data_IF_790586087797
#
_entry.id   IF_790586087797
#
_cell.length_a   1.000
_cell.length_b   1.000
_cell.length_c   1.000
_cell.angle_alpha   90.00
_cell.angle_beta   90.00
_cell.angle_gamma   90.00
#
_symmetry.space_group_name_H-M   'P 1'
#
loop_
_entity.id
_entity.type
_entity.pdbx_description
1 polymer ?
#
# COMPACT_ATOMS: atom_id res chain seq x y z
N UNK A 1 -0.32 35.64 -31.63
CA UNK A 1 0.47 36.51 -30.10
C UNK A 1 -1.18 36.51 -29.78
N UNK A 2 -1.15 35.57 -28.64
CA UNK A 2 -1.73 36.32 -27.50
C UNK A 2 -1.49 35.52 -25.80
N UNK A 3 -0.92 36.52 -25.37
CA UNK A 3 -0.30 35.78 -23.70
C UNK A 3 -1.39 34.68 -22.98
N UNK A 4 -0.72 33.70 -22.12
CA UNK A 4 -1.54 33.16 -21.05
C UNK A 4 -1.74 34.29 -19.53
N UNK A 5 -2.82 34.40 -19.14
CA UNK A 5 -2.95 35.11 -18.04
C UNK A 5 -2.12 34.34 -16.80
N UNK A 6 -1.13 35.05 -16.42
CA UNK A 6 -0.43 33.81 -15.10
C UNK A 6 -2.01 34.06 -13.60
N UNK A 7 -2.06 33.01 -13.12
CA UNK A 7 -2.62 32.76 -11.76
C UNK A 7 -1.45 32.60 -10.95
N UNK A 8 -1.39 33.77 -10.23
CA UNK A 8 -0.48 33.75 -9.23
C UNK A 8 -0.76 33.02 -8.09
N UNK A 9 -0.26 32.46 -7.59
CA UNK A 9 -0.21 30.94 -6.03
C UNK A 9 -0.82 31.47 -4.88
N UNK A 10 -1.52 30.70 -4.77
CA UNK A 10 -1.91 30.84 -3.43
C UNK A 10 -1.34 29.54 -3.18
N UNK A 11 -0.25 29.50 -2.31
CA UNK A 11 0.23 27.92 -1.32
C UNK A 11 -0.92 28.18 0.23
N UNK A 12 -1.49 27.87 0.14
CA UNK A 12 -1.84 27.60 1.57
C UNK A 12 -0.79 26.28 1.89
N UNK A 13 -0.08 26.58 2.93
CA UNK A 13 0.82 25.84 3.68
C UNK A 13 -0.05 24.99 4.51
N UNK A 14 -0.61 23.99 4.58
CA UNK A 14 -1.28 23.22 4.98
C UNK A 14 -0.20 21.94 6.07
N UNK A 15 -0.23 23.18 7.28
CA UNK A 15 0.83 22.61 8.62
C UNK A 15 -0.24 20.87 8.22
N UNK A 16 0.97 19.99 8.32
CA UNK A 16 0.56 18.64 8.68
C UNK A 16 0.78 18.26 10.53
N UNK A 17 -0.44 19.31 11.23
CA UNK A 17 -0.61 19.36 12.07
C UNK A 17 -2.12 19.00 12.71
N UNK A 18 -2.45 18.06 11.86
CA UNK A 18 -3.84 17.10 12.31
C UNK A 18 -3.01 16.47 13.22
N UNK A 19 -2.60 17.06 14.81
CA UNK A 19 -1.79 16.39 15.73
C UNK A 19 -2.41 15.69 16.13
N UNK A 20 -2.62 13.92 16.89
CA UNK A 20 -3.92 12.95 17.53
C UNK A 20 -2.52 13.13 18.71
N UNK A 21 -2.62 13.68 19.27
CA UNK A 21 -1.51 14.17 20.27
C UNK A 21 -2.05 15.17 21.38
N UNK A 22 -3.66 15.42 21.96
CA UNK A 22 -3.68 16.76 23.02
C UNK A 22 -4.80 15.85 23.48
N UNK A 23 -4.32 15.44 24.95
CA UNK A 23 -5.30 15.01 25.25
C UNK A 23 -5.92 14.05 26.25
N UNK A 24 -6.22 13.27 27.40
CA UNK A 24 -6.23 11.83 26.84
C UNK A 24 -8.33 12.04 27.52
N UNK A 25 -9.53 12.51 27.48
CA UNK A 25 -10.37 12.98 28.18
C UNK A 25 -11.68 12.92 26.56
N UNK A 26 -11.54 13.47 25.84
CA UNK A 26 -12.52 13.96 25.08
C UNK A 26 -12.81 13.84 23.33
N UNK A 27 -11.54 13.23 22.53
CA UNK A 27 -12.11 13.16 21.46
C UNK A 27 -11.57 11.50 20.71
N UNK A 28 -11.45 10.64 21.86
CA UNK A 28 -10.42 8.79 21.09
C UNK A 28 -11.93 7.95 21.47
N UNK A 29 -12.91 8.20 21.50
CA UNK A 29 -14.49 7.37 21.54
C UNK A 29 -15.54 8.07 20.87
N UNK A 30 -15.70 8.04 19.49
CA UNK A 30 -16.54 7.80 18.69
C UNK A 30 -16.66 7.88 16.92
N UNK A 31 -15.27 8.17 16.42
CA UNK A 31 -15.31 8.34 14.79
C UNK A 31 -15.26 6.51 14.24
N UNK A 32 -16.80 6.33 14.38
CA UNK A 32 -17.64 5.11 13.69
C UNK A 32 -18.40 4.27 14.13
N UNK A 33 -19.00 5.03 15.48
CA UNK A 33 -20.00 4.05 16.30
C UNK A 33 -20.74 4.44 15.70
N UNK A 34 -21.28 5.83 15.04
CA UNK A 34 -22.43 6.48 14.57
C UNK A 34 -22.26 6.47 12.76
N UNK A 35 -23.49 5.79 12.03
CA UNK A 35 -22.91 6.08 10.43
C UNK A 35 -23.58 7.09 10.38
N UNK A 36 -22.55 7.87 9.73
CA UNK A 36 -22.76 9.21 9.04
C UNK A 36 -23.77 8.99 7.70
N UNK A 37 -24.38 9.70 7.55
CA UNK A 37 -24.84 10.47 6.23
C UNK A 37 -25.30 11.34 5.91
N UNK A 38 -25.95 11.94 4.62
CA UNK A 38 -26.42 13.11 3.85
C UNK A 38 -27.43 13.80 5.50
N UNK A 39 -26.89 15.10 5.65
CA UNK A 39 -28.30 15.49 6.08
C UNK A 39 -28.13 15.70 7.72
N UNK A 40 -26.74 14.90 8.22
CA UNK A 40 -26.87 14.85 9.56
C UNK A 40 -26.06 15.78 10.01
N UNK A 41 -26.41 16.33 11.01
CA UNK A 41 -25.33 16.97 11.94
C UNK A 41 -24.44 16.12 13.28
N UNK A 42 -23.41 15.89 13.07
CA UNK A 42 -22.48 15.29 14.05
C UNK A 42 -20.81 15.83 14.29
N UNK A 43 -20.58 15.81 15.31
CA UNK A 43 -19.08 16.33 15.41
C UNK A 43 -18.28 16.01 14.94
N UNK A 44 -18.33 14.19 14.42
CA UNK A 44 -17.77 13.47 13.77
C UNK A 44 -17.62 13.75 12.18
N UNK A 45 -18.45 14.64 11.44
CA UNK A 45 -18.38 15.21 10.58
C UNK A 45 -17.63 15.79 9.86
N UNK A 46 -17.17 16.80 10.92
CA UNK A 46 -15.98 17.66 10.73
C UNK A 46 -14.79 17.08 10.94
N UNK A 47 -14.22 15.98 11.41
CA UNK A 47 -13.18 15.21 11.39
C UNK A 47 -13.13 14.37 9.67
N UNK A 48 -14.10 13.92 9.50
CA UNK A 48 -14.51 13.24 8.35
C UNK A 48 -13.90 14.29 7.06
N UNK A 49 -14.72 15.30 7.05
CA UNK A 49 -14.60 16.39 6.39
C UNK A 49 -12.82 16.55 6.08
N UNK A 50 -12.12 16.90 7.25
CA UNK A 50 -10.90 17.33 7.41
C UNK A 50 -9.91 15.79 6.43
N UNK A 51 -10.23 14.90 6.70
CA UNK A 51 -9.53 13.78 6.09
C UNK A 51 -9.82 13.53 4.85
N UNK A 52 -11.09 13.95 4.16
CA UNK A 52 -11.92 13.66 2.99
C UNK A 52 -11.25 14.76 1.77
N UNK A 53 -10.82 16.58 2.39
CA UNK A 53 -9.81 17.26 2.06
C UNK A 53 -8.30 17.00 1.68
N UNK A 54 -8.07 16.49 3.51
CA UNK A 54 -6.30 15.69 3.22
C UNK A 54 -6.03 15.01 1.96
N UNK A 55 -6.95 14.02 1.74
CA UNK A 55 -7.01 12.97 0.69
C UNK A 55 -7.31 13.40 -0.71
N UNK A 56 -7.78 14.98 -0.88
CA UNK A 56 -8.16 15.33 -2.13
C UNK A 56 -9.22 15.12 -2.31
N UNK A 57 -9.94 14.52 -1.72
CA UNK A 57 -11.56 13.74 -2.03
C UNK A 57 -12.84 15.46 -2.05
N UNK A 58 -12.59 16.12 -1.34
CA UNK A 58 -13.20 17.20 -0.62
C UNK A 58 -12.49 18.52 -0.63
N UNK A 59 -13.50 19.71 -1.48
CA UNK A 59 -13.04 20.93 -1.36
C UNK A 59 -13.84 22.12 -0.47
N UNK A 60 -13.56 22.23 0.70
CA UNK A 60 -14.65 23.17 1.53
C UNK A 60 -13.83 24.47 2.18
N UNK A 61 -14.69 25.61 2.24
CA UNK A 61 -14.29 27.21 2.15
C UNK A 61 -13.87 27.01 3.62
N UNK A 62 -14.80 26.44 4.07
CA UNK A 62 -15.14 26.18 5.88
C UNK A 62 -15.51 24.15 6.45
N UNK A 63 -14.91 24.04 7.33
CA UNK A 63 -15.07 22.74 7.60
C UNK A 63 -16.28 22.85 8.77
N UNK A 64 -17.54 22.30 8.80
CA UNK A 64 -18.87 22.07 10.05
C UNK A 64 -19.12 20.64 10.16
N UNK A 65 -20.02 20.35 11.10
CA UNK A 65 -20.71 19.40 11.69
C UNK A 65 -21.85 19.23 11.09
N UNK A 66 -21.92 20.05 10.11
CA UNK A 66 -23.20 19.16 9.34
C UNK A 66 -22.72 18.47 7.87
N UNK A 67 -23.11 17.08 7.29
CA UNK A 67 -22.76 16.56 6.16
C UNK A 67 -23.51 16.47 5.25
N UNK A 68 -22.70 17.80 4.42
CA UNK A 68 -23.32 18.48 3.27
C UNK A 68 -23.86 17.04 1.90
N UNK A 69 -24.34 17.61 0.79
CA UNK A 69 -24.34 16.91 -0.52
C UNK A 69 -22.66 17.05 -0.97
N UNK A 70 -22.05 17.88 -1.33
CA UNK A 70 -20.18 17.82 -1.35
C UNK A 70 -19.57 16.68 -0.35
N UNK A 71 -19.63 16.51 0.94
CA UNK A 71 -19.29 15.51 1.51
C UNK A 71 -19.61 14.14 1.07
N UNK A 72 -21.12 14.30 0.71
CA UNK A 72 -21.22 13.11 0.29
C UNK A 72 -20.86 12.28 -0.90
N UNK A 73 -20.76 13.16 -1.87
CA UNK A 73 -20.34 12.94 -2.96
C UNK A 73 -18.60 12.94 -3.10
N UNK A 74 -18.24 13.02 -2.53
CA UNK A 74 -16.45 13.17 -1.52
C UNK A 74 -16.14 11.82 -0.82
N UNK A 75 -17.23 11.64 -0.47
CA UNK A 75 -17.38 10.06 0.47
C UNK A 75 -17.54 8.88 -0.91
N UNK A 76 -18.53 9.07 -1.63
CA UNK A 76 -19.42 8.35 -2.46
C UNK A 76 -17.66 7.68 -3.48
N UNK A 77 -17.11 8.96 -3.89
CA UNK A 77 -15.98 9.08 -4.58
C UNK A 77 -14.49 8.39 -3.66
N UNK A 78 -14.66 8.06 -2.19
CA UNK A 78 -13.45 7.73 -1.56
C UNK A 78 -13.83 6.33 -1.63
N UNK A 79 -15.10 5.81 -1.43
CA UNK A 79 -15.83 4.82 -1.25
C UNK A 79 -15.58 3.45 -2.98
N UNK A 80 -15.22 4.59 -3.65
CA UNK A 80 -15.52 4.04 -4.89
C UNK A 80 -13.77 3.54 -5.23
N UNK A 81 -13.07 4.54 -4.87
CA UNK A 81 -11.97 4.71 -5.00
C UNK A 81 -11.24 3.56 -3.69
N UNK A 82 -11.45 2.78 -2.88
CA UNK A 82 -11.20 1.64 -2.28
C UNK A 82 -12.24 0.46 -2.65
N UNK A 83 -12.65 0.62 -4.05
CA UNK A 83 -13.54 -0.17 -4.22
C UNK A 83 -14.83 -1.03 -3.21
N UNK A 84 -14.84 -0.14 -2.32
CA UNK A 84 -16.48 -0.23 -1.62
C UNK A 84 -17.56 0.41 -2.39
N UNK A 85 -19.02 -0.33 -2.01
CA UNK A 85 -19.78 0.19 -2.63
C UNK A 85 -19.91 1.83 -2.23
N UNK A 86 -20.51 2.56 -3.21
CA UNK A 86 -20.28 3.79 -3.12
C UNK A 86 -21.60 4.40 -2.49
N UNK A 87 -22.08 4.13 -1.85
CA UNK A 87 -23.64 4.67 -0.62
C UNK A 87 -23.79 5.89 -0.53
N UNK A 88 -22.65 6.52 0.21
CA UNK A 88 -22.19 7.63 0.59
C UNK A 88 -22.25 7.76 2.15
N UNK A 89 -22.51 6.61 2.63
CA UNK A 89 -22.35 6.24 4.61
C UNK A 89 -20.95 6.49 4.74
N UNK A 90 -20.92 7.15 5.75
CA UNK A 90 -19.69 6.60 6.55
C UNK A 90 -19.75 5.62 7.56
N UNK A 91 -20.31 4.31 7.19
CA UNK A 91 -20.19 3.42 8.64
C UNK A 91 -19.07 2.66 8.73
N UNK A 92 -19.16 1.32 9.40
CA UNK A 92 -17.82 0.57 9.57
C UNK A 92 -16.75 0.44 9.02
N UNK A 93 -17.17 -0.47 7.13
CA UNK A 93 -16.46 -0.63 6.25
C UNK A 93 -15.62 1.08 6.01
N UNK A 94 -16.30 1.78 5.80
CA UNK A 94 -15.72 2.73 5.27
C UNK A 94 -15.06 3.56 6.12
N UNK A 95 -15.12 3.62 7.47
CA UNK A 95 -14.33 4.05 8.55
C UNK A 95 -13.04 3.22 8.41
N UNK A 96 -12.71 1.86 8.45
CA UNK A 96 -12.21 0.72 8.00
C UNK A 96 -11.25 1.21 7.33
N UNK A 97 -11.95 1.87 5.55
CA UNK A 97 -10.56 1.61 4.86
C UNK A 97 -9.97 3.15 4.68
N UNK A 98 -10.85 3.82 5.43
CA UNK A 98 -10.48 5.93 5.69
C UNK A 98 -9.02 5.63 6.83
N UNK A 99 -9.30 4.61 7.73
CA UNK A 99 -8.16 4.34 8.74
C UNK A 99 -6.65 3.65 7.81
N UNK A 100 -7.21 2.70 7.06
CA UNK A 100 -6.20 2.01 6.43
C UNK A 100 -5.39 3.36 5.37
N UNK A 101 -5.68 4.37 4.87
CA UNK A 101 -5.64 5.35 4.41
C UNK A 101 -4.46 5.54 5.12
N UNK A 102 -5.66 6.61 6.05
CA UNK A 102 -5.01 7.50 6.90
C UNK A 102 -3.75 7.23 7.51
N UNK A 103 -3.60 5.85 8.65
CA UNK A 103 -2.42 4.80 8.79
C UNK A 103 -1.00 5.02 8.15
N UNK A 104 -1.16 5.18 7.34
CA UNK A 104 0.06 4.67 5.91
C UNK A 104 0.66 6.02 6.17
N UNK A 105 -0.05 7.33 6.53
CA UNK A 105 0.75 8.76 6.61
C UNK A 105 1.09 9.45 8.03
N UNK A 106 0.61 8.75 8.88
CA UNK A 106 1.27 8.84 10.37
C UNK A 106 2.68 8.40 10.51
N UNK A 107 3.66 9.25 10.77
CA UNK A 107 5.25 9.19 11.30
C UNK A 107 5.19 7.96 12.20
N UNK A 108 5.91 7.28 11.99
CA UNK A 108 6.41 6.06 13.06
C UNK A 108 6.97 7.01 14.30
N UNK A 109 6.56 7.38 15.78
CA UNK A 109 6.69 8.18 16.40
C UNK A 109 7.83 6.90 17.40
N UNK A 110 9.32 7.51 17.40
CA UNK A 110 10.23 6.78 18.29
C UNK A 110 10.41 6.86 19.76
N UNK A 111 9.33 5.63 20.28
CA UNK A 111 9.51 5.51 21.67
C UNK A 111 10.36 4.99 22.45
N UNK A 112 10.68 3.79 21.50
CA UNK A 112 11.99 2.65 21.92
C UNK A 112 12.90 2.14 20.79
N UNK A 113 13.88 1.56 21.20
CA UNK A 113 14.69 0.58 20.51
C UNK A 113 13.56 -0.46 19.99
N UNK A 114 12.95 -1.04 19.03
CA UNK A 114 12.34 -2.01 18.69
C UNK A 114 12.76 -3.04 18.33
N UNK A 115 13.25 -4.34 19.03
CA UNK A 115 13.76 -6.00 18.35
C UNK A 115 13.32 -6.80 18.13
N UNK A 116 13.85 -8.10 17.90
CA UNK A 116 12.98 -9.44 17.94
C UNK A 116 13.02 -9.83 19.30
N UNK A 117 11.79 -10.41 19.82
CA UNK A 117 11.35 -10.99 21.24
C UNK A 117 10.36 -10.03 21.48
N UNK A 118 10.56 -8.57 21.49
CA UNK A 118 9.37 -7.48 21.97
C UNK A 118 8.00 -7.71 21.43
N UNK A 119 7.10 -7.07 22.52
CA UNK A 119 5.38 -6.53 21.91
C UNK A 119 5.16 -5.66 22.27
N UNK A 120 4.36 -4.81 21.23
CA UNK A 120 3.48 -3.47 22.06
C UNK A 120 2.76 -3.49 20.36
N UNK A 121 1.88 -2.15 20.37
CA UNK A 121 1.61 -1.81 19.67
C UNK A 121 2.73 -0.78 18.41
N UNK A 122 3.91 -0.30 19.23
CA UNK A 122 4.51 0.54 18.06
C UNK A 122 5.63 -0.64 17.43
N UNK A 123 5.80 -2.15 17.60
CA UNK A 123 5.81 -2.99 16.91
C UNK A 123 4.89 -3.25 15.44
N UNK A 124 3.10 -3.54 15.96
CA UNK A 124 2.34 -3.62 15.35
C UNK A 124 2.32 -2.96 14.30
N UNK A 125 2.90 -1.11 14.39
CA UNK A 125 2.83 0.19 13.39
C UNK A 125 4.10 -0.07 12.76
N UNK A 126 5.25 -0.80 13.22
CA UNK A 126 6.58 -0.81 12.68
C UNK A 126 6.45 -1.63 11.42
N UNK A 127 5.31 -3.14 11.43
CA UNK A 127 5.15 -3.87 10.68
C UNK A 127 4.37 -3.39 9.68
N UNK A 128 2.95 -2.60 10.07
CA UNK A 128 2.44 -2.06 8.43
C UNK A 128 3.05 -1.12 7.82
N UNK A 129 4.03 -0.09 8.62
CA UNK A 129 5.22 0.54 7.82
C UNK A 129 5.79 -0.17 6.65
N UNK A 130 6.63 -1.01 7.26
CA UNK A 130 7.55 -1.97 6.35
C UNK A 130 6.81 -2.81 5.48
N UNK A 131 5.25 -2.88 5.64
CA UNK A 131 4.20 -3.45 4.75
C UNK A 131 4.23 -2.53 3.55
N UNK A 132 3.77 -1.38 3.82
CA UNK A 132 3.64 -0.18 2.89
C UNK A 132 4.82 -0.08 1.96
N UNK A 133 5.94 -0.21 2.41
CA UNK A 133 7.14 0.19 1.68
C UNK A 133 7.66 -1.24 1.51
N UNK A 134 7.03 -2.60 1.20
CA UNK A 134 7.25 -3.87 0.45
C UNK A 134 8.35 -4.70 1.29
N UNK A 135 8.96 -3.66 2.29
CA UNK A 135 10.04 -5.09 3.30
C UNK A 135 9.56 -6.00 4.17
N UNK A 136 8.12 -6.16 4.16
CA UNK A 136 7.11 -6.82 5.31
C UNK A 136 6.39 -8.19 4.58
N UNK A 137 6.43 -8.90 4.01
CA UNK A 137 5.15 -9.45 4.18
C UNK A 137 4.71 -10.77 4.79
N UNK A 138 3.75 -10.46 5.51
CA UNK A 138 2.72 -11.42 6.55
C UNK A 138 1.36 -11.02 6.40
N UNK A 139 0.62 -12.15 6.47
CA UNK A 139 -0.95 -11.90 6.45
C UNK A 139 -1.18 -10.94 7.18
N UNK A 140 -1.40 -10.99 8.41
CA UNK A 140 -1.54 -9.80 9.49
C UNK A 140 -0.46 -9.01 10.10
N UNK A 141 -0.55 -8.06 10.37
CA UNK A 141 0.39 -7.42 11.42
C UNK A 141 0.06 -7.85 12.61
N UNK A 142 1.33 -7.84 13.48
CA UNK A 142 1.19 -8.68 14.75
C UNK A 142 1.59 -7.45 16.03
N UNK A 143 1.22 -7.57 17.18
CA UNK A 143 2.40 -6.85 18.25
C UNK A 143 3.47 -7.50 18.47
N UNK A 144 3.82 -8.84 17.88
CA UNK A 144 4.89 -8.99 18.32
C UNK A 144 6.35 -8.79 16.94
N UNK A 145 7.60 -8.67 17.86
CA UNK A 145 8.61 -8.47 16.62
C UNK A 145 9.32 -9.91 16.56
N UNK A 146 8.95 -10.68 15.64
CA UNK A 146 9.21 -12.17 15.28
C UNK A 146 10.39 -11.91 14.34
N UNK A 147 10.93 -13.04 13.77
CA UNK A 147 12.09 -13.03 12.83
C UNK A 147 11.74 -12.76 12.02
N UNK A 148 10.58 -12.45 10.75
CA UNK A 148 10.26 -12.12 9.81
C UNK A 148 10.79 -10.25 9.83
N UNK A 149 9.69 -9.64 11.06
CA UNK A 149 10.33 -8.59 11.13
C UNK A 149 11.66 -8.21 11.36
N UNK A 150 12.36 -9.00 12.17
CA UNK A 150 13.95 -8.82 12.14
C UNK A 150 14.35 -8.88 10.68
N UNK A 151 14.06 -9.76 10.00
CA UNK A 151 14.59 -10.01 8.82
C UNK A 151 13.69 -8.80 7.76
N UNK A 152 12.61 -8.37 7.75
CA UNK A 152 12.54 -7.03 7.17
C UNK A 152 13.26 -5.64 7.29
N UNK A 153 13.18 -5.37 8.72
CA UNK A 153 14.44 -4.29 9.44
C UNK A 153 15.10 -4.85 8.73
N UNK A 154 16.18 -5.64 8.84
CA UNK A 154 17.52 -5.95 8.30
C UNK A 154 17.47 -5.32 6.69
N UNK A 155 16.60 -5.82 6.15
CA UNK A 155 16.37 -6.24 4.79
C UNK A 155 16.29 -4.33 4.32
N UNK A 156 15.29 -3.74 4.93
CA UNK A 156 15.13 -2.40 4.56
C UNK A 156 16.44 -1.31 5.37
N UNK A 157 17.50 -1.84 6.08
CA UNK A 157 18.33 -1.04 6.23
C UNK A 157 19.52 -1.39 5.64
N UNK A 158 19.72 -2.28 5.18
CA UNK A 158 20.67 -2.80 3.62
C UNK A 158 20.09 -1.91 2.42
N UNK A 159 19.25 -2.07 2.30
CA UNK A 159 18.24 -0.85 1.47
C UNK A 159 18.76 0.48 1.23
N UNK A 160 18.39 1.29 2.15
CA UNK A 160 18.58 2.20 2.44
C UNK A 160 20.16 2.93 2.76
N UNK A 161 20.95 2.03 3.48
CA UNK A 161 22.53 1.92 3.81
C UNK A 161 22.95 2.38 5.19
N UNK A 162 21.40 1.67 5.87
CA UNK A 162 21.45 2.08 7.51
C UNK A 162 22.88 0.74 7.94
N UNK A 163 22.89 0.97 9.14
CA UNK A 163 23.66 -0.28 10.20
C UNK A 163 22.79 -1.18 10.09
N UNK A 164 22.80 -2.86 9.15
CA UNK A 164 22.13 -3.53 9.45
C UNK A 164 22.24 -4.29 10.84
N UNK A 165 21.66 -4.16 11.62
CA UNK A 165 21.48 -4.69 12.96
C UNK A 165 19.84 -5.40 13.01
N UNK A 166 19.00 -5.61 12.01
CA UNK A 166 17.72 -5.84 12.74
C UNK A 166 16.91 -5.16 13.57
N UNK A 167 17.39 -4.36 14.37
CA UNK A 167 16.72 -2.90 15.27
C UNK A 167 16.25 -2.13 14.57
N UNK A 168 15.06 -1.79 15.34
CA UNK A 168 14.45 -0.35 14.62
C UNK A 168 14.91 0.76 15.55
N UNK A 169 15.96 1.30 15.46
CA UNK A 169 16.52 2.44 16.09
C UNK A 169 15.83 3.60 15.68
N UNK A 170 16.21 4.92 16.78
CA UNK A 170 16.08 6.34 15.98
C UNK A 170 16.42 6.62 14.51
N UNK A 171 17.33 6.31 14.13
CA UNK A 171 17.42 6.30 12.23
C UNK A 171 16.72 5.60 11.58
N UNK A 172 16.63 3.87 11.92
CA UNK A 172 15.92 3.46 11.34
C UNK A 172 13.97 3.96 11.20
N UNK A 173 13.69 4.36 12.46
CA UNK A 173 12.47 4.71 11.96
C UNK A 173 12.58 6.31 11.62
N UNK A 174 13.57 7.15 11.83
CA UNK A 174 13.85 8.36 10.61
C UNK A 174 13.48 8.28 9.53
N UNK A 175 14.34 6.83 9.07
CA UNK A 175 14.60 6.55 7.57
C UNK A 175 12.87 6.17 6.94
N UNK A 176 12.46 5.08 7.69
CA UNK A 176 10.97 4.54 6.98
C UNK A 176 10.03 6.21 7.47
N UNK A 177 10.32 6.96 8.15
CA UNK A 177 9.33 8.07 8.54
C UNK A 177 9.58 8.54 6.79
N UNK A 178 10.86 9.21 6.24
CA UNK A 178 11.15 9.59 5.33
C UNK A 178 11.01 9.25 3.99
N UNK A 179 10.75 7.60 3.88
CA UNK A 179 10.91 6.66 2.44
C UNK A 179 9.35 6.67 2.47
N UNK A 180 8.62 6.55 3.42
CA UNK A 180 6.80 6.90 3.44
C UNK A 180 6.86 8.40 3.07
N UNK A 181 7.44 8.89 3.64
CA UNK A 181 7.31 10.24 2.60
C UNK A 181 7.18 11.17 1.27
N UNK A 182 8.76 10.38 1.09
CA UNK A 182 8.53 9.98 -0.57
C UNK A 182 8.00 9.77 -1.27
N UNK A 183 7.11 8.97 -0.76
CA UNK A 183 5.95 7.57 -1.73
C UNK A 183 4.77 8.49 -1.85
N UNK A 184 4.71 9.94 -0.75
CA UNK A 184 3.51 10.52 -0.64
C UNK A 184 3.48 11.70 -1.57
N UNK A 185 5.02 12.54 -1.83
CA UNK A 185 5.38 14.07 -1.94
C UNK A 185 5.51 13.50 -3.33
N UNK A 186 5.99 12.66 -3.97
CA UNK A 186 5.91 12.18 -5.33
C UNK A 186 4.56 12.49 -6.32
N UNK A 187 5.27 13.61 -7.34
CA UNK A 187 4.33 14.26 -8.08
C UNK A 187 3.28 12.78 -8.61
N UNK A 188 3.64 11.59 -8.77
CA UNK A 188 3.09 10.83 -9.54
C UNK A 188 1.70 10.12 -9.50
N UNK A 189 1.26 10.86 -7.84
CA UNK A 189 -0.29 10.76 -7.37
C UNK A 189 -1.20 11.77 -8.10
N UNK A 190 -0.85 12.73 -9.04
CA UNK A 190 -2.07 13.48 -9.39
C UNK A 190 -2.40 13.54 -11.20
N UNK A 191 -1.42 12.82 -11.77
CA UNK A 191 -2.12 12.21 -12.88
C UNK A 191 -1.86 10.82 -13.36
N UNK A 192 -2.77 10.30 -12.89
CA UNK A 192 -2.99 8.96 -14.22
C UNK A 192 -3.96 8.12 -13.55
N UNK A 193 -5.23 8.11 -14.08
CA UNK A 193 -6.15 6.62 -14.28
C UNK A 193 -5.58 5.55 -14.64
N UNK A 194 -5.27 5.12 -13.66
CA UNK A 194 -4.25 3.09 -13.93
C UNK A 194 -3.11 2.57 -13.96
N UNK A 195 -2.70 3.69 -12.39
CA UNK A 195 -1.13 3.10 -12.36
C UNK A 195 -1.77 2.98 -10.43
N UNK A 196 -1.99 1.81 -9.97
CA UNK A 196 -1.97 1.70 -8.69
C UNK A 196 -0.84 0.58 -8.61
N UNK A 197 -0.45 0.35 -7.09
CA UNK A 197 0.05 -0.44 -5.93
C UNK A 197 1.06 -1.67 -6.91
N UNK A 198 0.17 -2.64 -7.89
CA UNK A 198 0.07 -3.35 -8.81
C UNK A 198 1.60 -3.12 -9.91
N UNK A 199 1.94 -2.01 -9.65
CA UNK A 199 3.23 -1.28 -11.02
C UNK A 199 4.50 -1.71 -9.50
N UNK A 200 4.31 -1.27 -8.60
CA UNK A 200 5.50 -1.47 -7.25
C UNK A 200 5.58 -3.17 -6.77
N UNK A 201 4.31 -3.80 -7.09
CA UNK A 201 4.15 -5.47 -6.90
C UNK A 201 4.84 -5.90 -7.88
N UNK A 202 4.59 -5.80 -9.04
CA UNK A 202 5.24 -6.53 -10.45
C UNK A 202 6.66 -5.38 -10.83
N UNK A 203 6.92 -4.26 -10.12
CA UNK A 203 8.10 -4.26 -10.45
C UNK A 203 9.21 -5.42 -9.43
N UNK A 204 8.45 -5.38 -8.23
CA UNK A 204 9.55 -5.85 -7.03
C UNK A 204 9.51 -7.52 -7.25
N UNK A 205 8.43 -8.27 -7.91
CA UNK A 205 8.38 -9.55 -8.59
C UNK A 205 9.72 -9.80 -9.80
N UNK A 206 9.36 -8.77 -10.54
CA UNK A 206 10.34 -9.02 -11.29
C UNK A 206 12.09 -8.26 -11.11
N UNK A 207 12.25 -7.85 -10.50
CA UNK A 207 13.79 -7.33 -9.43
C UNK A 207 14.06 -9.06 -8.89
N UNK A 208 13.21 -9.45 -8.09
CA UNK A 208 13.33 -10.46 -6.95
C UNK A 208 13.65 -11.84 -8.12
N UNK A 209 12.64 -11.93 -9.30
CA UNK A 209 13.14 -12.94 -10.47
C UNK A 209 14.65 -12.70 -11.26
N UNK A 210 15.20 -11.63 -11.54
CA UNK A 210 16.50 -10.83 -11.76
C UNK A 210 17.63 -11.71 -11.04
N UNK A 211 17.75 -12.01 -8.99
CA UNK A 211 18.20 -12.14 -8.46
C UNK A 211 18.47 -13.38 -8.84
N UNK A 212 17.93 -14.15 -9.12
CA UNK A 212 17.63 -15.98 -9.87
C UNK A 212 18.08 -16.08 -11.70
N UNK A 213 18.80 -14.41 -12.20
CA UNK A 213 18.80 -14.75 -13.36
C UNK A 213 20.12 -15.75 -13.37
N UNK A 214 20.18 -16.88 -14.45
CA UNK A 214 21.21 -17.74 -14.55
C UNK A 214 21.73 -18.92 -13.65
N UNK A 215 20.08 -18.85 -13.30
CA UNK A 215 19.91 -20.50 -12.40
C UNK A 215 20.08 -21.76 -13.46
N UNK A 216 20.48 -22.76 -13.07
CA UNK A 216 20.01 -24.11 -14.13
C UNK A 216 18.58 -24.04 -14.40
N UNK A 217 18.92 -24.43 -15.54
CA UNK A 217 17.17 -25.02 -16.10
C UNK A 217 17.28 -26.46 -15.65
N UNK A 218 15.84 -26.80 -14.99
CA UNK A 218 16.01 -28.21 -15.22
C UNK A 218 14.09 -28.72 -14.60
N UNK A 219 14.26 -29.58 -16.00
CA UNK A 219 13.02 -29.91 -16.08
C UNK A 219 11.69 -30.63 -14.98
N UNK A 220 10.77 -29.99 -14.62
CA UNK A 220 10.05 -30.61 -13.39
C UNK A 220 11.05 -29.65 -11.95
N UNK A 221 11.86 -28.71 -11.77
CA UNK A 221 12.46 -28.24 -11.03
C UNK A 221 11.46 -26.64 -10.51
N UNK A 222 11.53 -26.51 -8.94
CA UNK A 222 10.83 -25.70 -8.26
C UNK A 222 11.66 -24.51 -7.36
N UNK A 223 13.44 -24.49 -7.92
CA UNK A 223 13.80 -23.78 -6.68
C UNK A 223 14.45 -24.61 -5.60
N UNK A 224 15.17 -23.74 -4.92
CA UNK A 224 15.99 -22.36 -5.71
C UNK A 224 17.16 -22.48 -6.74
N UNK A 225 17.69 -23.76 -6.54
CA UNK A 225 19.03 -24.69 -7.06
C UNK A 225 19.15 -24.65 -8.79
N UNK A 226 17.47 -24.78 -9.25
CA UNK A 226 17.17 -25.18 -10.43
C UNK A 226 15.86 -24.92 -10.93
N UNK A 227 15.38 -24.28 -11.90
CA UNK A 227 14.12 -24.50 -11.81
C UNK A 227 13.61 -25.14 -13.50
N UNK A 228 12.12 -25.06 -13.76
CA UNK A 228 11.96 -24.94 -15.13
C UNK A 228 10.86 -24.30 -15.17
N UNK A 229 10.67 -23.74 -16.32
CA UNK A 229 9.22 -22.14 -16.40
C UNK A 229 8.23 -22.26 -15.44
N UNK A 230 7.36 -22.94 -15.14
CA UNK A 230 6.28 -22.36 -14.20
C UNK A 230 6.71 -22.63 -12.86
N UNK A 231 7.66 -23.46 -12.63
CA UNK A 231 8.29 -23.83 -11.36
C UNK A 231 9.05 -22.49 -10.72
N UNK A 232 9.94 -21.55 -12.20
CA UNK A 232 10.40 -20.34 -11.38
C UNK A 232 9.39 -19.48 -10.86
N UNK A 233 7.98 -18.76 -12.18
CA UNK A 233 7.17 -18.14 -12.10
C UNK A 233 6.85 -18.66 -10.51
N UNK A 234 6.24 -19.89 -10.35
CA UNK A 234 5.89 -20.27 -8.70
C UNK A 234 6.20 -19.79 -7.98
N UNK A 235 7.49 -19.98 -8.16
CA UNK A 235 8.12 -19.93 -6.71
C UNK A 235 9.02 -18.55 -6.46
N UNK A 236 8.80 -17.49 -7.57
CA UNK A 236 8.86 -15.90 -7.45
C UNK A 236 8.16 -15.48 -6.67
N UNK A 237 6.96 -15.64 -7.44
CA UNK A 237 5.36 -15.26 -6.77
C UNK A 237 4.48 -15.74 -5.21
N UNK A 238 5.32 -17.18 -4.95
CA UNK A 238 5.02 -17.11 -4.15
C UNK A 238 5.98 -16.46 -3.22
N UNK A 239 7.11 -16.00 -3.01
CA UNK A 239 7.47 -15.08 -2.04
C UNK A 239 6.80 -13.72 -2.02
N UNK A 240 6.02 -13.68 -2.86
CA UNK A 240 5.28 -12.23 -2.48
C UNK A 240 3.63 -12.28 -2.16
N UNK A 241 3.65 -14.04 -1.92
CA UNK A 241 1.73 -14.80 -1.28
C UNK A 241 0.88 -14.95 -2.38
N UNK A 242 1.28 -15.26 -3.85
CA UNK A 242 0.30 -15.53 -4.65
C UNK A 242 0.76 -16.95 -5.00
N UNK A 243 0.08 -17.77 -4.74
CA UNK A 243 -0.04 -19.01 -5.53
C UNK A 243 -0.66 -19.31 -6.38
N UNK A 244 0.37 -19.61 -6.79
CA UNK A 244 0.13 -20.30 -9.07
C UNK A 244 0.14 -22.05 -8.80
N UNK A 245 -0.60 -22.30 -9.76
CA UNK A 245 -0.80 -23.81 -10.35
C UNK A 245 0.41 -23.95 -10.32
N UNK A 246 1.12 -25.36 -10.27
CA UNK A 246 2.38 -25.97 -10.75
C UNK A 246 2.95 -25.90 -11.84
N UNK A 247 1.69 -26.35 -13.00
CA UNK A 247 1.84 -26.58 -14.54
C UNK A 247 1.78 -24.64 -15.39
N UNK A 248 2.30 -24.63 -16.74
CA UNK A 248 1.97 -24.01 -17.57
C UNK A 248 0.21 -23.78 -17.93
N UNK A 249 0.02 -24.56 -17.51
CA UNK A 249 -1.42 -24.81 -18.43
C UNK A 249 -2.50 -24.39 -17.35
N UNK A 250 -2.02 -24.98 -16.46
CA UNK A 250 -3.46 -24.36 -15.07
C UNK A 250 -2.81 -22.88 -14.80
N UNK A 251 -1.37 -22.54 -14.78
CA UNK A 251 -1.24 -20.61 -14.83
C UNK A 251 -1.86 -20.07 -16.35
N UNK A 252 -2.71 -20.88 -17.37
CA UNK A 252 -2.79 -20.12 -18.23
C UNK A 252 -4.42 -19.44 -17.96
N UNK A 253 -4.97 -20.68 -17.04
CA UNK A 253 -6.18 -20.83 -16.48
C UNK A 253 -7.03 -19.78 -15.44
N UNK A 254 -5.75 -19.13 -14.50
CA UNK A 254 -5.86 -18.11 -13.17
C UNK A 254 -5.42 -16.61 -13.75
N UNK A 255 -5.84 -16.35 -12.89
CA UNK A 255 -5.67 -14.87 -13.39
C UNK A 255 -7.03 -14.11 -14.14
N UNK A 256 -6.66 -12.49 -14.63
CA UNK A 256 -7.59 -11.84 -15.69
C UNK A 256 -6.03 -11.69 -16.66
N UNK A 257 -7.31 -12.41 -17.79
CA UNK A 257 -6.28 -12.36 -19.24
C UNK A 257 -5.87 -10.91 -19.35
N UNK A 258 -5.07 -10.33 -20.11
CA UNK A 258 -4.59 -9.00 -20.62
C UNK A 258 -4.29 -9.02 -22.04
N UNK A 259 -4.44 -7.95 -22.58
CA UNK A 259 -4.35 -7.86 -24.48
C UNK A 259 -2.77 -7.83 -24.13
N UNK A 260 -2.20 -7.73 -25.21
CA UNK A 260 -0.57 -7.57 -25.59
C UNK A 260 -0.10 -5.48 -25.39
N UNK A 261 -0.93 -5.12 -25.89
CA UNK A 261 -0.55 -3.79 -25.62
C UNK A 261 -1.32 -3.39 -24.11
N UNK A 262 -1.58 -3.76 -23.18
CA UNK A 262 -1.99 -3.70 -22.32
C UNK A 262 -1.02 -4.16 -21.04
N UNK A 263 0.00 -4.72 -21.52
CA UNK A 263 1.21 -6.09 -20.31
C UNK A 263 2.07 -4.82 -19.97
N UNK A 264 1.62 -4.99 -18.53
CA UNK A 264 2.49 -4.36 -17.54
C UNK A 264 4.29 -5.19 -16.41
N UNK A 265 4.77 -4.54 -16.07
CA UNK A 265 5.67 -5.11 -15.07
C UNK A 265 5.13 -5.96 -14.29
N UNK A 266 5.11 -7.74 -14.45
CA UNK A 266 4.28 -8.08 -13.29
C UNK A 266 3.33 -9.06 -13.83
N UNK A 267 3.25 -9.28 -14.98
CA UNK A 267 2.28 -9.72 -15.86
C UNK A 267 3.42 -10.94 -16.05
N UNK A 268 1.99 -12.31 -16.42
CA UNK A 268 2.68 -13.48 -16.47
C UNK A 268 2.20 -13.87 -17.94
N UNK A 269 3.67 -13.69 -18.80
CA UNK A 269 3.54 -14.50 -20.04
C UNK A 269 3.47 -15.79 -20.10
N UNK A 270 2.41 -16.11 -21.10
CA UNK A 270 2.21 -17.63 -21.57
C UNK A 270 2.11 -17.80 -22.68
N UNK A 271 2.74 -18.78 -23.55
CA UNK A 271 3.84 -19.33 -24.83
C UNK A 271 2.86 -20.78 -24.61
N UNK A 272 1.88 -20.75 -25.79
CA UNK A 272 1.39 -22.29 -26.71
C UNK A 272 2.53 -22.39 -27.65
N UNK A 273 2.55 -24.05 -27.58
CA UNK A 273 2.75 -25.06 -28.56
C UNK A 273 4.53 -24.54 -29.04
N UNK A 274 5.41 -24.48 -27.88
CA UNK A 274 6.76 -24.27 -27.64
C UNK A 274 7.23 -25.56 -27.71
N UNK A 275 6.57 -26.52 -27.15
CA UNK A 275 7.22 -28.08 -27.41
C UNK A 275 6.10 -29.25 -27.16
N UNK A 276 4.79 -28.50 -26.92
CA UNK A 276 3.84 -29.51 -26.80
C UNK A 276 2.64 -28.47 -27.32
N UNK A 277 1.22 -29.02 -27.57
CA UNK A 277 0.10 -28.39 -28.19
C UNK A 277 -0.75 -28.15 -26.85
N UNK A 278 -0.92 -26.76 -27.07
CA UNK A 278 -1.55 -25.54 -25.82
C UNK A 278 -0.59 -25.23 -25.16
N UNK A 279 -1.02 -24.15 -24.13
CA UNK A 279 0.08 -23.67 -23.40
C UNK A 279 0.82 -24.59 -22.76
N UNK A 280 2.31 -24.06 -23.15
CA UNK A 280 3.17 -25.03 -22.89
C UNK A 280 4.55 -24.47 -21.81
N UNK A 281 4.88 -23.23 -22.02
CA UNK A 281 5.99 -22.28 -21.57
C UNK A 281 5.20 -20.99 -21.02
N UNK A 282 5.93 -20.60 -19.56
CA UNK A 282 5.56 -19.70 -18.65
C UNK A 282 6.47 -18.82 -18.47
N UNK A 283 6.78 -17.58 -18.40
CA UNK A 283 7.57 -16.31 -17.54
C UNK A 283 7.01 -15.50 -17.24
#
# INVERSE_FOLDING_TARGET
MYKPKSLKGKFCALTIAGVILFSPKFVQADLGDTVLHLGIEHEDVKVLQEHLIDLGYLELEELSTYFCEETHNALVKFQEAQGLEGDGSFGPETYKALVNVVSKYEPLVYTRPLKEGMSGEDVRLLQERLKVLGFLVIEECTDYYGSMTKKAVADFQREYGLKVDGMAGPETIKTINLALKNIIDSPLLQSSRGGSLASSLGKNIAETARKYAGSRYRYGANGPDAFDCSGFVQFIYGQFGIELPRSSSDQASVGTKVSKDELQVGDIVVFSNTYRSGPSHTG
#
